data_IF_637984010074
#
_entry.id   IF_637984010074
#
_cell.length_a   1.000
_cell.length_b   1.000
_cell.length_c   1.000
_cell.angle_alpha   90.00
_cell.angle_beta   90.00
_cell.angle_gamma   90.00
#
_symmetry.space_group_name_H-M   'P 1'
#
loop_
_entity.id
_entity.type
_entity.pdbx_description
1 polymer ?
#
# COMPACT_ATOMS: atom_id res chain seq x y z
N UNK A 1 -12.68 -9.68 -6.94
CA UNK A 1 -11.14 -9.24 -6.59
C UNK A 1 -11.39 -8.14 -7.73
N UNK A 2 -11.65 -6.85 -7.47
CA UNK A 2 -11.67 -5.34 -8.08
C UNK A 2 -10.49 -5.05 -8.50
N UNK A 3 -9.83 -5.98 -10.02
CA UNK A 3 -8.61 -5.26 -10.03
C UNK A 3 -8.90 -3.94 -10.94
N UNK A 4 -8.23 -2.57 -11.25
CA UNK A 4 -8.51 -1.11 -11.61
C UNK A 4 -8.53 -1.42 -12.96
N UNK A 5 -9.34 -2.66 -13.75
CA UNK A 5 -9.80 -2.71 -14.91
C UNK A 5 -8.90 -2.71 -16.21
N UNK A 6 -7.61 -3.14 -16.15
CA UNK A 6 -6.31 -3.47 -16.63
C UNK A 6 -5.95 -4.45 -17.03
N UNK A 7 -6.46 -4.82 -18.12
CA UNK A 7 -5.82 -6.20 -18.66
C UNK A 7 -3.90 -6.54 -18.46
N UNK A 8 -4.02 -7.32 -17.58
CA UNK A 8 -2.36 -7.52 -17.37
C UNK A 8 -2.28 -8.69 -17.38
N UNK A 9 -0.63 -9.23 -18.07
CA UNK A 9 -0.35 -10.37 -18.15
C UNK A 9 0.52 -10.17 -16.90
N UNK A 10 0.14 -11.43 -16.02
CA UNK A 10 1.99 -11.41 -14.60
C UNK A 10 2.48 -12.41 -15.19
N UNK A 11 4.25 -12.01 -14.68
CA UNK A 11 4.98 -12.91 -15.57
C UNK A 11 5.79 -13.56 -14.18
N UNK A 12 6.68 -14.35 -14.10
CA UNK A 12 7.54 -14.95 -13.36
C UNK A 12 6.88 -15.19 -11.83
N UNK A 13 5.87 -15.78 -11.99
CA UNK A 13 5.11 -16.28 -10.44
C UNK A 13 5.71 -17.33 -9.97
N UNK A 14 5.85 -18.42 -10.97
CA UNK A 14 6.44 -19.64 -10.46
C UNK A 14 8.08 -19.33 -10.13
N UNK A 15 8.33 -18.34 -10.28
CA UNK A 15 9.94 -18.54 -9.87
C UNK A 15 10.49 -17.84 -8.53
N UNK A 16 9.06 -17.14 -7.78
CA UNK A 16 9.04 -16.12 -7.07
C UNK A 16 9.35 -16.86 -5.41
N UNK A 17 8.87 -18.36 -5.66
CA UNK A 17 9.18 -18.87 -4.33
C UNK A 17 10.71 -19.37 -4.53
N UNK A 18 11.36 -19.48 -5.36
CA UNK A 18 12.96 -19.69 -5.65
C UNK A 18 13.96 -18.56 -4.90
N UNK A 19 13.35 -17.36 -4.46
CA UNK A 19 14.09 -16.24 -3.67
C UNK A 19 15.18 -17.09 -2.73
N UNK A 20 16.57 -16.63 -2.79
CA UNK A 20 17.59 -17.05 -2.20
C UNK A 20 18.15 -18.02 -3.06
N UNK A 21 17.96 -19.07 -3.49
CA UNK A 21 18.48 -20.12 -4.68
C UNK A 21 18.91 -19.65 -5.81
N UNK A 22 18.23 -18.40 -6.24
CA UNK A 22 18.76 -17.56 -7.51
C UNK A 22 18.92 -16.17 -7.22
N UNK A 23 19.25 -15.23 -8.50
CA UNK A 23 19.64 -13.89 -8.14
C UNK A 23 18.32 -13.63 -8.37
N UNK A 24 17.96 -12.53 -6.97
CA UNK A 24 16.25 -11.94 -6.83
C UNK A 24 15.86 -11.65 -7.90
N UNK A 25 16.53 -10.68 -9.33
CA UNK A 25 16.12 -10.25 -10.07
C UNK A 25 15.57 -11.25 -11.17
N UNK A 26 15.68 -12.31 -10.95
CA UNK A 26 15.23 -13.58 -11.16
C UNK A 26 13.59 -14.41 -11.18
N UNK A 27 13.56 -13.76 -10.03
CA UNK A 27 12.04 -14.78 -9.03
C UNK A 27 11.34 -13.19 -9.00
N UNK A 28 11.53 -12.35 -9.91
CA UNK A 28 10.45 -11.05 -9.95
C UNK A 28 9.38 -11.36 -10.16
N UNK A 29 8.14 -11.09 -9.99
CA UNK A 29 6.74 -11.12 -10.22
C UNK A 29 6.53 -9.38 -11.15
N UNK A 30 6.60 -9.62 -12.53
CA UNK A 30 5.90 -8.62 -13.33
C UNK A 30 4.91 -8.28 -13.55
N UNK A 31 4.15 -7.26 -13.80
CA UNK A 31 2.80 -6.82 -14.25
C UNK A 31 2.98 -6.37 -15.54
N UNK A 32 2.57 -6.70 -17.20
CA UNK A 32 3.11 -6.57 -18.45
C UNK A 32 1.55 -5.88 -18.87
N UNK A 33 1.55 -4.73 -19.19
CA UNK A 33 0.43 -4.23 -19.88
C UNK A 33 0.45 -3.77 -21.13
N UNK A 34 -1.11 -3.98 -21.97
CA UNK A 34 -0.73 -3.33 -23.19
C UNK A 34 -0.05 -2.22 -23.41
N UNK A 35 0.16 -1.24 -24.49
CA UNK A 35 0.80 0.16 -24.67
C UNK A 35 -0.19 0.92 -24.48
N UNK A 36 -1.37 0.68 -24.71
CA UNK A 36 -2.21 1.70 -24.96
C UNK A 36 -3.22 1.90 -23.43
N UNK A 37 -2.52 1.08 -22.57
CA UNK A 37 -3.30 1.44 -21.12
C UNK A 37 -1.99 1.57 -19.94
N UNK A 38 -1.06 1.89 -20.61
CA UNK A 38 0.51 2.25 -20.02
C UNK A 38 -0.20 3.63 -19.32
N UNK A 39 -0.16 4.70 -20.03
CA UNK A 39 -0.77 5.84 -20.01
C UNK A 39 -2.10 5.88 -18.76
N UNK A 40 -2.91 4.87 -18.74
CA UNK A 40 -3.56 5.31 -17.23
C UNK A 40 -3.20 4.91 -16.38
N UNK A 41 -2.32 3.55 -16.91
CA UNK A 41 -1.73 3.12 -15.46
C UNK A 41 -0.83 3.75 -14.71
N UNK A 42 -0.12 5.42 -15.38
CA UNK A 42 0.80 5.92 -14.76
C UNK A 42 -0.24 6.40 -13.92
N UNK A 43 -1.79 7.02 -14.10
CA UNK A 43 -2.38 7.77 -13.51
C UNK A 43 -2.57 7.14 -12.04
N UNK A 44 -3.14 5.70 -12.30
CA UNK A 44 -2.96 4.96 -11.09
C UNK A 44 -1.61 4.56 -10.17
N UNK A 45 -0.45 4.76 -10.91
CA UNK A 45 0.84 4.84 -9.47
C UNK A 45 0.31 6.30 -8.68
N UNK A 46 0.25 7.30 -9.45
CA UNK A 46 0.12 8.81 -8.63
C UNK A 46 -0.55 8.66 -7.74
N UNK A 47 -1.76 7.41 -7.64
CA UNK A 47 -2.82 7.75 -6.89
C UNK A 47 -2.10 6.54 -5.50
N UNK A 48 -1.33 5.10 -5.73
CA UNK A 48 -0.64 4.48 -4.91
C UNK A 48 0.46 5.73 -4.44
N UNK A 49 1.30 6.12 -5.36
CA UNK A 49 2.69 7.19 -4.56
C UNK A 49 1.34 7.89 -3.08
N UNK A 50 0.36 9.08 -3.24
CA UNK A 50 -0.35 9.65 -2.64
C UNK A 50 -0.68 8.95 -1.29
N UNK A 51 -0.96 7.78 -1.46
CA UNK A 51 -1.18 6.43 -0.72
C UNK A 51 -0.31 6.23 0.63
N UNK A 52 1.29 6.35 0.15
CA UNK A 52 2.37 6.35 0.79
C UNK A 52 3.32 7.12 1.42
N UNK A 53 2.55 8.42 1.27
CA UNK A 53 2.91 9.47 2.11
C UNK A 53 1.72 9.84 3.14
N UNK A 54 0.63 8.73 2.85
CA UNK A 54 -0.41 8.67 4.53
C UNK A 54 -0.30 7.81 5.14
N UNK A 55 0.62 6.47 4.69
CA UNK A 55 1.65 5.61 5.58
C UNK A 55 2.16 5.86 5.98
N UNK A 56 3.00 6.59 5.60
CA UNK A 56 4.09 7.40 6.76
C UNK A 56 3.89 7.86 8.31
N UNK A 57 2.17 7.96 8.40
CA UNK A 57 1.64 8.74 9.19
C UNK A 57 1.21 8.11 10.07
N UNK A 58 1.40 7.90 11.53
CA UNK A 58 0.51 7.10 12.44
C UNK A 58 -0.86 7.76 12.89
N UNK A 59 -1.40 7.14 13.09
CA UNK A 59 -3.19 7.22 13.62
C UNK A 59 -3.54 6.60 14.54
N UNK A 60 -3.15 6.65 15.58
CA UNK A 60 -3.89 6.17 16.77
C UNK A 60 -5.50 5.63 17.18
N UNK A 61 -5.71 4.81 16.93
CA UNK A 61 -6.70 4.36 17.51
C UNK A 61 -7.45 4.78 18.65
N UNK A 62 -8.81 5.07 18.29
CA UNK A 62 -9.82 5.77 19.36
C UNK A 62 -10.38 4.52 20.26
N UNK A 63 -10.42 3.11 20.00
CA UNK A 63 -11.13 2.16 21.01
C UNK A 63 -9.64 1.59 22.02
N UNK A 64 -8.32 1.34 21.25
CA UNK A 64 -7.60 0.18 21.81
C UNK A 64 -6.11 1.36 21.89
N UNK A 65 -6.22 2.40 20.92
CA UNK A 65 -4.74 3.49 21.45
C UNK A 65 -3.75 2.85 20.68
N UNK A 66 -3.62 1.91 19.68
CA UNK A 66 -2.50 1.12 18.49
C UNK A 66 -2.17 2.04 17.60
N UNK A 67 -1.31 2.09 17.15
CA UNK A 67 -0.72 3.48 16.22
C UNK A 67 -1.17 2.16 15.13
N UNK A 68 -2.05 2.87 13.87
CA UNK A 68 -1.68 2.46 12.60
C UNK A 68 -1.34 3.57 11.57
N UNK A 69 -0.87 2.68 10.23
CA UNK A 69 -0.47 3.23 9.26
C UNK A 69 -1.41 4.86 8.85
N UNK A 70 -1.22 5.93 8.66
CA UNK A 70 -2.42 6.57 8.05
C UNK A 70 -3.06 6.52 6.83
N UNK A 71 -2.48 5.52 6.27
CA UNK A 71 -3.53 4.93 4.80
C UNK A 71 -4.54 3.89 5.32
N UNK A 72 -4.19 3.43 6.17
CA UNK A 72 -5.66 2.58 6.65
C UNK A 72 -7.18 3.02 7.15
N UNK A 73 -7.83 2.21 6.74
CA UNK A 73 -9.49 2.45 7.47
C UNK A 73 -9.80 2.48 8.80
N UNK A 74 -9.28 0.96 8.91
CA UNK A 74 -9.46 0.33 9.92
C UNK A 74 -8.21 -0.17 10.59
N UNK A 75 -8.47 -0.04 12.06
CA UNK A 75 -7.31 -0.44 13.40
C UNK A 75 -6.94 -1.62 12.96
N UNK A 76 -5.20 -2.01 13.09
CA UNK A 76 -4.60 -3.35 12.82
C UNK A 76 -4.75 -4.32 13.55
N UNK A 77 -4.82 -4.16 14.92
CA UNK A 77 -5.21 -4.52 15.88
C UNK A 77 -6.56 -5.18 16.53
N UNK A 78 -7.61 -3.99 16.16
CA UNK A 78 -8.59 -3.99 16.73
C UNK A 78 -9.86 -4.09 15.79
N UNK A 79 -9.87 -3.54 14.64
CA UNK A 79 -10.65 -3.55 13.33
C UNK A 79 -11.44 -2.07 13.28
N UNK A 80 -11.44 -1.42 14.65
CA UNK A 80 -12.09 -0.19 14.96
C UNK A 80 -11.74 1.13 13.64
N UNK A 81 -13.16 1.57 13.06
CA UNK A 81 -12.67 2.31 11.90
C UNK A 81 -11.34 3.85 12.57
N UNK A 82 -10.66 3.94 11.49
CA UNK A 82 -9.23 4.98 12.10
C UNK A 82 -9.88 6.39 11.87
N UNK A 83 -9.61 7.37 12.45
CA UNK A 83 -10.13 8.47 11.90
C UNK A 83 -9.27 9.09 10.54
N UNK A 84 -9.71 9.84 10.21
CA UNK A 84 -9.26 10.00 8.20
C UNK A 84 -8.35 11.15 7.97
N UNK A 85 -8.12 11.57 9.53
CA UNK A 85 -6.60 12.70 10.04
C UNK A 85 -6.34 12.36 11.49
N UNK A 86 -4.43 12.14 11.42
CA UNK A 86 -3.62 12.06 12.46
C UNK A 86 -4.42 13.46 13.51
N UNK A 87 -4.50 13.18 15.17
CA UNK A 87 -4.99 14.19 15.44
C UNK A 87 -3.66 14.86 16.63
N UNK A 88 -3.31 16.22 16.11
CA UNK A 88 -1.87 16.58 16.75
C UNK A 88 -1.80 16.07 18.42
N UNK A 89 -0.71 15.52 18.62
CA UNK A 89 -0.30 15.68 19.98
C UNK A 89 0.62 16.78 20.46
N UNK A 90 -0.68 17.86 21.28
CA UNK A 90 -0.29 18.86 22.17
C UNK A 90 0.64 18.81 23.45
N UNK A 91 1.47 18.99 23.62
CA UNK A 91 2.42 19.24 24.57
C UNK A 91 2.43 20.15 25.16
N UNK A 92 2.24 21.08 26.56
CA UNK A 92 2.20 22.27 27.09
C UNK A 92 4.36 22.09 27.44
N UNK A 93 4.10 23.61 27.53
CA UNK A 93 5.88 23.45 28.08
C UNK A 93 5.17 24.30 29.28
N UNK A 94 5.93 23.94 30.66
CA UNK A 94 6.02 25.27 32.04
C UNK A 94 6.94 25.69 31.54
#
# INVERSE_FOLDING_TARGET
MSGSGFSVEVRGEALSPLGGEIPNTETWVELWLPEEEVARARELEAEVEEGKEKAERIVDCPRCGEGSPGNFELCWNCEEELPASPRPRLRAVS
#
